data_IF_678087668893
#
_entry.id   IF_678087668893
#
_cell.length_a   1.000
_cell.length_b   1.000
_cell.length_c   1.000
_cell.angle_alpha   90.00
_cell.angle_beta   90.00
_cell.angle_gamma   90.00
#
_symmetry.space_group_name_H-M   'P 1'
#
loop_
_entity.id
_entity.type
_entity.pdbx_description
1 polymer ?
#
# COMPACT_ATOMS: atom_id res chain seq x y z
N UNK A 1 -8.80 -10.88 -16.82
CA UNK A 1 -7.86 -10.70 -15.52
C UNK A 1 -7.44 -12.00 -15.39
N UNK A 2 -6.00 -12.22 -15.54
CA UNK A 2 -5.79 -13.17 -14.97
C UNK A 2 -5.65 -13.17 -13.38
N UNK A 3 -6.11 -13.83 -13.04
CA UNK A 3 -6.68 -13.93 -11.51
C UNK A 3 -4.60 -14.69 -11.09
N UNK A 4 -4.17 -13.88 -9.88
CA UNK A 4 -2.58 -14.20 -9.75
C UNK A 4 -2.39 -15.63 -9.14
N UNK A 5 -2.53 -16.47 -9.59
CA UNK A 5 -2.68 -17.88 -9.13
C UNK A 5 -0.79 -18.10 -9.31
N UNK A 6 -0.47 -18.93 -7.89
CA UNK A 6 0.62 -19.38 -7.23
C UNK A 6 0.02 -20.93 -7.20
N UNK A 7 1.17 -21.82 -7.54
CA UNK A 7 1.11 -23.36 -7.79
C UNK A 7 2.03 -23.65 -6.62
N UNK A 8 1.93 -24.15 -5.60
CA UNK A 8 2.76 -24.62 -4.87
C UNK A 8 2.61 -26.26 -4.14
N UNK A 9 3.18 -27.12 -4.17
CA UNK A 9 2.91 -28.83 -4.07
C UNK A 9 1.88 -28.94 -4.76
N UNK A 10 1.19 -28.69 -5.96
CA UNK A 10 0.20 -29.17 -6.82
C UNK A 10 -1.25 -28.28 -5.97
N UNK A 11 -1.06 -26.91 -5.31
CA UNK A 11 -2.40 -26.50 -3.98
C UNK A 11 -2.34 -24.72 -5.46
N UNK A 12 -3.35 -24.67 -5.77
CA UNK A 12 -3.59 -23.36 -6.71
C UNK A 12 -3.62 -22.81 -5.50
N UNK A 13 -3.24 -21.49 -5.77
CA UNK A 13 -3.46 -20.57 -4.61
C UNK A 13 -3.56 -19.33 -5.27
N UNK A 14 -4.99 -18.55 -5.25
CA UNK A 14 -4.83 -17.02 -6.23
C UNK A 14 -5.63 -15.94 -4.75
N UNK A 15 -5.88 -14.75 -5.06
CA UNK A 15 -5.99 -13.76 -4.48
C UNK A 15 -4.74 -13.53 -3.63
N UNK A 16 -4.47 -12.05 -3.70
CA UNK A 16 -2.88 -11.64 -2.92
C UNK A 16 -2.79 -11.84 -1.45
N UNK A 17 -4.26 -11.54 -1.00
CA UNK A 17 -4.51 -11.87 0.49
C UNK A 17 -4.55 -12.83 0.68
N UNK A 18 -5.32 -14.02 0.09
CA UNK A 18 -5.09 -15.13 0.25
C UNK A 18 -3.88 -16.07 0.56
N UNK A 19 -2.89 -15.65 -0.53
CA UNK A 19 -1.38 -16.11 -0.52
C UNK A 19 -0.92 -15.30 1.02
N UNK A 20 -0.81 -14.49 0.74
CA UNK A 20 -0.02 -13.45 2.08
C UNK A 20 -0.40 -14.80 3.37
N UNK A 21 -1.75 -14.72 3.45
CA UNK A 21 -1.77 -15.63 4.95
C UNK A 21 -1.71 -17.13 4.60
N UNK A 22 -1.90 -17.74 3.70
CA UNK A 22 -0.59 -19.03 3.13
C UNK A 22 0.52 -18.96 3.23
N UNK A 23 1.40 -18.24 2.99
CA UNK A 23 2.73 -18.26 3.01
C UNK A 23 3.57 -17.83 4.44
N UNK A 24 1.85 -16.68 5.61
CA UNK A 24 2.39 -16.69 6.65
C UNK A 24 2.38 -17.70 7.43
N UNK A 25 1.37 -18.44 7.20
CA UNK A 25 0.65 -19.85 7.98
C UNK A 25 2.46 -20.70 7.83
N UNK A 26 2.63 -20.86 6.53
CA UNK A 26 3.55 -21.95 6.57
C UNK A 26 5.03 -21.64 6.53
N UNK A 27 5.64 -20.27 6.50
CA UNK A 27 6.66 -19.86 7.49
C UNK A 27 6.45 -19.49 8.80
N UNK A 28 5.52 -19.20 9.38
CA UNK A 28 5.56 -19.07 11.43
C UNK A 28 5.98 -17.28 11.15
N UNK A 29 5.49 -16.53 10.27
CA UNK A 29 5.83 -15.99 10.18
C UNK A 29 5.16 -14.29 10.20
N UNK A 30 4.88 -12.78 10.33
CA UNK A 30 4.44 -11.63 9.75
C UNK A 30 2.92 -12.45 10.32
N UNK A 31 2.14 -13.33 10.77
CA UNK A 31 0.91 -13.48 11.34
C UNK A 31 0.54 -14.47 12.52
N UNK A 32 0.87 -14.11 13.69
CA UNK A 32 0.86 -14.30 14.79
C UNK A 32 -0.75 -14.43 15.09
N UNK A 33 -0.68 -15.84 16.00
CA UNK A 33 -2.07 -15.85 16.94
C UNK A 33 -2.97 -14.79 17.54
N UNK A 34 -2.00 -13.74 18.24
CA UNK A 34 -1.98 -13.01 19.29
C UNK A 34 -2.90 -11.84 18.89
N UNK A 35 -2.37 -11.48 17.82
CA UNK A 35 -3.05 -10.39 16.97
C UNK A 35 -4.01 -10.76 15.48
N UNK A 36 -4.53 -11.78 15.60
CA UNK A 36 -4.70 -12.54 14.19
C UNK A 36 -6.00 -11.59 13.57
N UNK A 37 -6.90 -10.99 14.51
CA UNK A 37 -7.94 -10.63 15.02
C UNK A 37 -7.61 -9.11 13.63
N UNK A 38 -6.67 -8.17 14.34
CA UNK A 38 -6.34 -7.20 14.01
C UNK A 38 -5.57 -6.79 12.41
N UNK A 39 -4.80 -8.04 12.27
CA UNK A 39 -3.82 -8.61 11.32
C UNK A 39 -5.07 -8.46 10.08
N UNK A 40 -5.67 -9.61 10.28
CA UNK A 40 -7.11 -9.60 9.17
C UNK A 40 -8.23 -8.54 8.80
N UNK A 41 -8.72 -7.79 9.88
CA UNK A 41 -9.01 -6.46 10.13
C UNK A 41 -8.26 -5.45 9.03
N UNK A 42 -6.85 -5.52 9.21
CA UNK A 42 -6.14 -3.94 8.34
C UNK A 42 -5.88 -5.31 6.68
N UNK A 43 -5.83 -6.35 6.81
CA UNK A 43 -5.52 -7.06 5.94
C UNK A 43 -6.81 -6.95 4.62
N UNK A 44 -7.90 -7.18 5.32
CA UNK A 44 -9.12 -6.62 4.70
C UNK A 44 -9.61 -5.58 4.35
N UNK A 45 -9.34 -4.14 5.02
CA UNK A 45 -9.10 -3.23 4.85
C UNK A 45 -8.17 -2.94 3.20
N UNK A 46 -7.16 -3.29 3.75
CA UNK A 46 -6.58 -3.23 2.63
C UNK A 46 -6.69 -3.72 0.77
N UNK A 47 -6.99 -5.05 1.35
CA UNK A 47 -7.91 -5.97 0.02
C UNK A 47 -9.18 -5.44 -0.46
N UNK A 48 -10.11 -4.67 0.28
CA UNK A 48 -11.42 -4.15 -0.17
C UNK A 48 -11.60 -2.80 -0.54
N UNK A 49 -10.49 -2.21 0.46
CA UNK A 49 -10.71 -0.59 0.59
C UNK A 49 -9.26 0.01 -0.58
N UNK A 50 -8.30 -0.08 0.34
CA UNK A 50 -7.08 0.67 0.06
C UNK A 50 -6.61 0.21 -1.51
N UNK A 51 -6.34 -0.69 -1.71
CA UNK A 51 -6.00 -1.25 -3.06
C UNK A 51 -6.82 -1.17 -4.02
N UNK A 52 -8.10 -1.04 -3.98
CA UNK A 52 -9.19 -1.07 -5.50
C UNK A 52 -9.20 0.25 -5.63
N UNK A 53 -9.61 1.17 -4.00
CA UNK A 53 -9.53 2.72 -4.60
C UNK A 53 -8.65 3.35 -4.51
N UNK A 54 -7.27 3.28 -4.27
CA UNK A 54 -6.06 3.53 -5.21
C UNK A 54 -5.32 3.11 -6.32
N UNK A 55 -6.01 1.85 -6.85
CA UNK A 55 -6.11 1.36 -8.35
C UNK A 55 -7.16 2.12 -9.42
N UNK A 56 -8.23 2.94 -8.53
CA UNK A 56 -9.13 3.31 -9.12
C UNK A 56 -8.66 4.96 -9.63
N UNK A 57 -8.02 5.40 -8.60
CA UNK A 57 -7.21 6.73 -9.03
C UNK A 57 -5.79 6.49 -10.08
N UNK A 58 -5.51 5.19 -10.02
CA UNK A 58 -4.29 5.22 -10.40
C UNK A 58 -4.84 5.04 -12.26
N UNK A 59 -5.86 4.60 -12.27
CA UNK A 59 -7.11 4.32 -13.84
C UNK A 59 -7.27 5.83 -14.19
N UNK A 60 -7.79 6.62 -13.50
CA UNK A 60 -8.47 7.67 -14.00
C UNK A 60 -7.72 9.02 -13.70
N UNK A 61 -6.90 9.28 -12.89
CA UNK A 61 -5.32 10.25 -12.52
C UNK A 61 -4.22 9.86 -13.67
N UNK A 62 -3.53 8.62 -13.00
CA UNK A 62 -1.90 8.26 -13.90
C UNK A 62 -2.28 7.70 -15.54
N UNK A 63 -3.20 6.84 -15.64
CA UNK A 63 -2.85 5.94 -17.00
C UNK A 63 -4.21 6.82 -18.07
N UNK A 64 -5.23 7.25 -17.75
CA UNK A 64 -6.27 8.40 -18.62
C UNK A 64 -6.24 9.84 -17.93
N UNK A 65 -5.51 10.46 -17.48
CA UNK A 65 -5.96 11.88 -17.23
C UNK A 65 -6.73 12.76 -18.22
N UNK A 66 -7.54 13.55 -18.10
CA UNK A 66 -8.22 14.12 -18.56
C UNK A 66 -9.68 13.18 -19.36
N UNK A 67 -9.74 12.04 -19.31
CA UNK A 67 -11.10 11.57 -19.58
C UNK A 67 -12.17 11.87 -18.63
N UNK A 68 -12.17 11.83 -17.57
CA UNK A 68 -12.88 11.72 -16.76
C UNK A 68 -13.13 12.61 -15.71
N UNK A 69 -13.12 14.38 -15.16
CA UNK A 69 -13.49 15.15 -14.48
C UNK A 69 -13.74 14.26 -12.78
N UNK A 70 -15.47 14.07 -13.15
CA UNK A 70 -15.91 13.05 -12.07
C UNK A 70 -15.30 12.02 -11.24
N UNK A 71 -14.51 11.26 -11.85
CA UNK A 71 -13.95 9.48 -11.56
C UNK A 71 -12.55 10.56 -11.01
N UNK A 72 -11.42 11.87 -11.61
CA UNK A 72 -10.62 11.86 -10.93
C UNK A 72 -10.86 12.48 -9.40
N UNK A 73 -11.69 13.70 -9.69
CA UNK A 73 -12.08 14.37 -8.45
C UNK A 73 -13.09 13.50 -7.45
N UNK A 74 -13.38 12.30 -7.83
CA UNK A 74 -13.94 11.73 -6.62
C UNK A 74 -12.78 10.71 -6.43
N UNK A 75 -11.81 10.01 -6.90
CA UNK A 75 -10.51 8.88 -6.42
C UNK A 75 -9.57 9.79 -6.09
N UNK A 76 -9.02 11.11 -6.40
CA UNK A 76 -8.13 12.06 -5.70
C UNK A 76 -8.66 12.27 -4.21
N UNK A 77 -9.99 12.63 -3.80
CA UNK A 77 -10.43 12.73 -2.59
C UNK A 77 -10.84 11.64 -1.66
N UNK A 78 -10.78 10.12 -2.22
CA UNK A 78 -10.75 9.11 -1.65
C UNK A 78 -9.41 8.66 -1.48
N UNK A 79 -8.58 8.89 -2.27
CA UNK A 79 -7.26 8.74 -1.73
C UNK A 79 -6.47 9.61 -0.71
N UNK A 80 -6.75 11.06 -1.14
CA UNK A 80 -6.41 11.89 0.69
C UNK A 80 -7.22 11.25 1.39
N UNK A 81 -8.41 10.59 1.52
CA UNK A 81 -8.82 10.53 2.98
C UNK A 81 -8.23 9.05 3.43
N UNK A 82 -7.76 8.26 2.67
CA UNK A 82 -7.12 7.02 2.89
C UNK A 82 -5.60 7.15 3.57
N UNK A 83 -4.65 8.16 2.68
CA UNK A 83 -3.57 8.81 3.47
C UNK A 83 -3.85 9.18 4.61
N UNK A 84 -5.07 9.89 5.19
CA UNK A 84 -5.11 10.45 6.30
C UNK A 84 -5.45 9.40 7.24
N UNK A 85 -6.22 8.30 6.97
CA UNK A 85 -6.57 7.38 7.50
C UNK A 85 -5.65 6.55 8.30
N UNK A 86 -4.76 6.02 7.60
CA UNK A 86 -3.58 5.28 7.23
C UNK A 86 -2.44 5.87 8.64
N UNK A 87 -2.26 7.25 7.94
CA UNK A 87 -1.16 8.12 8.72
C UNK A 87 -1.89 8.44 10.23
N UNK A 88 -3.40 8.89 10.97
CA UNK A 88 -3.96 8.42 11.94
C UNK A 88 -4.14 7.46 12.67
N UNK A 89 -4.13 6.16 12.29
CA UNK A 89 -3.50 4.96 12.68
C UNK A 89 -2.34 4.69 13.20
N UNK A 90 -1.16 5.61 12.24
CA UNK A 90 0.19 4.33 12.53
C UNK A 90 0.45 6.22 13.28
N UNK A 91 -0.12 6.88 13.76
CA UNK A 91 0.11 7.83 15.02
C UNK A 91 0.20 6.89 16.25
N UNK A 92 -0.52 6.52 16.65
CA UNK A 92 -0.96 5.64 17.88
C UNK A 92 -0.61 4.20 17.86
N UNK A 93 0.45 3.35 16.70
CA UNK A 93 0.80 2.07 16.76
C UNK A 93 2.16 2.30 15.68
N UNK A 94 3.09 1.44 15.56
CA UNK A 94 4.18 1.10 15.08
C UNK A 94 3.80 0.86 13.43
N UNK A 95 3.30 -0.44 13.51
CA UNK A 95 2.71 -0.82 12.24
C UNK A 95 1.04 -1.01 11.86
N UNK A 96 0.69 -1.43 10.86
CA UNK A 96 -1.18 -1.50 10.89
C UNK A 96 -1.70 -2.42 11.87
N UNK A 97 -1.16 -3.18 12.16
CA UNK A 97 -1.82 -4.33 13.00
C UNK A 97 -1.16 -3.97 14.26
N UNK A 98 -0.22 -2.99 15.14
CA UNK A 98 -0.21 -2.42 16.15
C UNK A 98 1.83 -2.57 16.05
N UNK A 99 2.50 -3.03 17.27
CA UNK A 99 3.71 -2.85 17.18
C UNK A 99 4.82 -4.07 16.32
N UNK A 100 4.02 -4.92 15.88
CA UNK A 100 4.76 -5.84 14.74
C UNK A 100 4.72 -5.73 13.69
N UNK A 101 5.37 -5.98 12.34
CA UNK A 101 5.27 -6.08 10.97
C UNK A 101 5.10 -7.27 10.84
N UNK A 102 3.20 -7.12 9.81
CA UNK A 102 2.92 -8.13 9.78
C UNK A 102 2.40 -8.29 8.31
N UNK A 103 1.41 -9.05 8.16
CA UNK A 103 1.13 -9.39 6.36
C UNK A 103 0.20 -8.15 6.11
N UNK A 104 -0.58 -7.32 7.17
CA UNK A 104 -1.68 -6.07 6.82
C UNK A 104 -0.66 -5.17 6.04
N UNK A 105 0.43 -5.16 6.62
CA UNK A 105 1.83 -4.04 6.11
C UNK A 105 2.28 -4.46 5.27
N UNK A 106 2.85 -5.38 4.51
CA UNK A 106 3.24 -6.46 3.38
C UNK A 106 2.29 -6.09 2.45
N UNK A 107 1.09 -6.69 2.62
CA UNK A 107 -0.19 -5.99 1.31
C UNK A 107 -0.30 -4.52 1.21
N UNK A 108 -0.08 -3.79 1.93
CA UNK A 108 -0.24 -1.70 1.75
C UNK A 108 0.54 -1.29 0.91
N UNK A 109 1.90 -2.19 2.03
CA UNK A 109 3.43 -1.20 1.19
C UNK A 109 3.08 -0.95 -0.25
N UNK A 110 2.63 -1.90 -0.74
CA UNK A 110 3.04 -1.77 -2.66
C UNK A 110 2.42 -0.26 -3.25
N UNK A 111 0.96 -0.65 -2.69
CA UNK A 111 -0.03 0.56 -2.51
C UNK A 111 0.60 1.87 -2.45
N UNK A 112 0.78 2.20 -1.24
CA UNK A 112 1.50 3.33 -1.20
C UNK A 112 2.93 3.99 -1.56
N UNK A 113 3.96 2.77 -2.22
CA UNK A 113 5.12 3.14 -3.07
C UNK A 113 4.71 3.61 -4.25
N UNK A 114 3.47 3.59 -4.72
CA UNK A 114 3.31 4.33 -5.79
C UNK A 114 2.69 5.87 -5.70
N UNK A 115 2.98 6.22 -4.49
CA UNK A 115 2.76 7.70 -3.73
C UNK A 115 3.11 8.81 -4.93
N UNK A 116 3.91 8.81 -6.04
CA UNK A 116 4.50 9.58 -7.09
C UNK A 116 2.88 9.78 -8.12
N UNK A 117 2.58 8.43 -8.36
CA UNK A 117 1.48 8.64 -9.28
C UNK A 117 0.09 9.00 -8.63
N UNK A 118 0.38 9.09 -7.31
CA UNK A 118 -1.12 10.09 -6.41
C UNK A 118 -0.97 11.08 -6.50
N UNK A 119 -0.18 11.82 -6.87
CA UNK A 119 0.14 13.27 -6.98
C UNK A 119 -0.52 13.61 -5.44
N UNK A 120 0.02 12.89 -4.27
CA UNK A 120 -0.69 13.48 -2.96
C UNK A 120 0.60 13.81 -2.32
N UNK A 121 1.60 13.14 -2.36
CA UNK A 121 2.68 12.93 -1.44
C UNK A 121 2.74 12.38 0.33
N UNK A 122 3.65 12.22 0.40
CA UNK A 122 4.18 11.77 1.73
C UNK A 122 4.39 12.84 2.98
N UNK A 123 4.67 13.97 2.51
CA UNK A 123 5.07 15.24 3.32
C UNK A 123 4.49 15.14 3.73
N UNK A 124 2.75 15.92 3.76
CA UNK A 124 2.14 16.12 4.80
C UNK A 124 1.58 14.76 5.72
N UNK A 125 2.06 13.49 5.91
CA UNK A 125 1.17 12.38 6.56
C UNK A 125 2.89 11.59 7.16
N UNK A 126 2.64 12.43 8.45
CA UNK A 126 4.35 12.06 8.75
C UNK A 126 4.65 10.39 9.76
N UNK A 127 3.32 10.16 9.50
CA UNK A 127 3.58 8.49 10.66
C UNK A 127 3.13 7.66 9.40
N UNK A 128 2.62 8.15 8.58
CA UNK A 128 2.71 7.46 7.27
C UNK A 128 4.21 7.35 6.75
N UNK A 129 4.79 8.49 6.45
CA UNK A 129 5.86 8.89 6.03
C UNK A 129 6.93 7.84 7.08
N UNK A 130 6.90 7.85 8.12
CA UNK A 130 7.80 7.13 9.70
C UNK A 130 7.35 5.50 8.73
N UNK A 131 6.44 5.11 8.39
CA UNK A 131 5.93 4.14 8.41
C UNK A 131 6.52 2.91 6.90
N UNK A 132 6.14 3.76 6.08
CA UNK A 132 6.94 4.24 4.74
C UNK A 132 8.59 3.92 4.24
N UNK A 133 9.33 4.56 5.13
CA UNK A 133 10.72 4.75 4.99
C UNK A 133 11.12 3.17 6.41
N UNK A 134 10.52 3.19 6.99
CA UNK A 134 11.10 1.58 7.92
C UNK A 134 10.66 0.58 7.07
N UNK A 135 9.68 0.75 6.40
CA UNK A 135 9.74 -0.97 5.57
C UNK A 135 10.21 -0.73 4.24
N UNK A 136 10.60 0.12 3.64
CA UNK A 136 11.35 0.46 2.52
C UNK A 136 12.59 -0.04 2.74
N UNK A 137 13.19 0.34 3.63
CA UNK A 137 14.91 -0.22 4.16
C UNK A 137 14.91 -2.01 4.68
N UNK A 138 13.68 -2.48 4.29
CA UNK A 138 14.19 -4.10 4.71
C UNK A 138 14.10 -4.82 3.49
N UNK A 139 15.10 -5.74 3.99
CA UNK A 139 15.73 -6.88 2.63
C UNK A 139 14.83 -7.31 1.98
N UNK A 140 13.64 -7.82 2.77
CA UNK A 140 12.37 -8.35 1.53
C UNK A 140 11.87 -7.51 0.70
N UNK A 141 12.16 -6.06 1.08
CA UNK A 141 11.45 -5.29 0.23
C UNK A 141 12.19 -5.40 -0.83
N UNK A 142 13.71 -4.56 -0.93
CA UNK A 142 14.26 -4.17 -1.31
C UNK A 142 14.33 -5.29 -2.87
N UNK A 143 14.38 -6.64 -2.06
CA UNK A 143 14.54 -7.86 -2.74
C UNK A 143 12.82 -8.21 -3.52
N UNK A 144 12.42 -7.72 -3.40
CA UNK A 144 10.65 -8.01 -3.66
C UNK A 144 10.84 -6.63 -4.79
N UNK A 145 11.53 -5.63 -4.96
CA UNK A 145 11.43 -4.50 -5.93
C UNK A 145 12.48 -5.13 -7.22
N UNK A 146 13.70 -5.43 -6.94
CA UNK A 146 14.53 -5.92 -7.43
C UNK A 146 14.50 -6.97 -8.34
N UNK A 147 13.11 -7.93 -8.10
CA UNK A 147 13.47 -9.34 -8.45
C UNK A 147 13.01 -8.95 -10.44
N UNK A 148 11.89 -8.39 -10.62
CA UNK A 148 12.09 -8.09 -11.97
C UNK A 148 12.59 -7.35 -12.93
N UNK A 149 13.52 -5.78 -11.76
CA UNK A 149 14.38 -5.00 -12.67
C UNK A 149 15.43 -4.96 -10.95
N UNK A 150 16.84 -5.44 -11.61
CA UNK A 150 17.59 -4.98 -10.42
C UNK A 150 18.11 -3.96 -10.34
N UNK A 151 17.78 -3.09 -11.28
CA UNK A 151 18.07 -1.28 -10.57
C UNK A 151 16.63 -0.53 -9.68
N UNK A 152 15.69 -1.48 -9.52
CA UNK A 152 14.07 -1.44 -9.01
C UNK A 152 14.57 -0.83 -7.70
N UNK A 153 14.19 -0.04 -6.71
CA UNK A 153 14.11 0.43 -5.48
C UNK A 153 13.24 0.80 -5.03
N UNK A 154 12.09 0.51 -3.90
CA UNK A 154 11.34 1.84 -3.07
C UNK A 154 11.62 3.01 -3.90
N UNK A 155 10.32 3.93 -3.97
CA UNK A 155 10.41 4.91 -4.13
C UNK A 155 10.91 5.90 -3.27
N UNK A 156 11.83 6.74 -3.50
CA UNK A 156 12.13 7.68 -2.03
C UNK A 156 10.94 8.63 -1.79
N UNK A 157 10.24 8.95 -0.73
CA UNK A 157 9.38 9.96 -0.29
C UNK A 157 9.89 11.06 -0.80
N UNK A 158 9.84 11.67 -1.97
CA UNK A 158 9.94 12.74 -2.12
C UNK A 158 9.37 14.32 -1.08
N UNK A 159 10.67 15.11 -0.27
CA UNK A 159 10.63 15.77 0.70
C UNK A 159 10.38 17.22 0.10
N UNK A 160 10.52 17.24 -1.47
CA UNK A 160 10.67 18.65 -2.09
C UNK A 160 9.29 18.56 -2.84
N UNK A 161 8.27 19.20 -2.18
CA UNK A 161 6.93 19.84 -3.05
C UNK A 161 6.93 21.25 -2.88
N UNK A 162 7.81 21.94 -4.13
CA UNK A 162 7.77 23.38 -4.25
C UNK A 162 6.53 24.26 -4.94
N UNK A 163 5.41 23.38 -5.12
CA UNK A 163 4.40 23.89 -5.38
C UNK A 163 3.11 23.36 -4.93
N UNK A 164 1.82 24.26 -4.81
CA UNK A 164 0.82 23.62 -4.64
C UNK A 164 0.10 23.16 -5.80
N UNK A 165 -0.60 22.05 -5.93
CA UNK A 165 -0.82 21.52 -7.21
C UNK A 165 -2.21 22.73 -7.52
N UNK A 166 -1.68 22.91 -8.84
CA UNK A 166 -2.92 23.53 -9.70
C UNK A 166 -4.66 22.98 -9.11
N UNK A 167 -5.07 22.07 -8.59
CA UNK A 167 -5.99 21.73 -7.95
C UNK A 167 -5.97 21.92 -6.49
N UNK A 168 -5.38 22.20 -5.79
CA UNK A 168 -5.67 22.62 -4.06
C UNK A 168 -6.84 23.56 -4.24
N UNK A 169 -7.65 23.60 -3.72
CA UNK A 169 -8.66 24.88 -3.86
C UNK A 169 -8.28 25.51 -2.73
N UNK A 170 -8.44 27.19 -3.39
CA UNK A 170 -8.02 28.17 -2.26
C UNK A 170 -8.86 28.37 -1.13
#
# INVERSE_FOLDING_TARGET
SEMCIRDRNKKTVFESGAILIYLAELSGKFYNTKDRLEINQWLMAQMGYVGPMLGQHHQFHHYNPGKSKFGEDRYFKISRRIYRELDERLSNSKYLSGSNYTIADIGTFPWIARHEWHDIGLKSYKNLTRWYEEISEREGVKKGFAFMNESETPPKPCLLYTSPSPRDPK
#
